data_IF_253260556341
#
_entry.id   IF_253260556341
#
_cell.length_a   1.000
_cell.length_b   1.000
_cell.length_c   1.000
_cell.angle_alpha   90.00
_cell.angle_beta   90.00
_cell.angle_gamma   90.00
#
_symmetry.space_group_name_H-M   'P 1'
#
loop_
_entity.id
_entity.type
_entity.pdbx_description
1 polymer ?
#
# COMPACT_ATOMS: atom_id res chain seq x y z
N UNK A 1 9.94 33.68 -8.73
CA UNK A 1 9.99 32.97 -7.11
C UNK A 1 8.78 32.78 -7.10
N UNK A 2 9.44 31.35 -6.27
CA UNK A 2 7.78 30.13 -5.99
C UNK A 2 7.30 30.98 -5.44
N UNK A 3 5.86 30.67 -5.44
CA UNK A 3 4.72 30.98 -3.89
C UNK A 3 4.97 29.81 -3.34
N UNK A 4 4.94 30.54 -2.13
CA UNK A 4 5.22 30.25 -0.90
C UNK A 4 4.04 29.70 -0.02
N UNK A 5 2.98 29.91 -0.26
CA UNK A 5 2.19 29.03 0.19
C UNK A 5 2.23 27.44 -0.52
N UNK A 6 1.73 27.43 -1.82
CA UNK A 6 2.13 26.12 -2.44
C UNK A 6 3.48 25.17 -2.32
N UNK A 7 4.84 26.13 -1.54
CA UNK A 7 5.82 25.98 -1.10
C UNK A 7 4.98 24.65 0.42
N UNK A 8 5.18 25.57 1.17
CA UNK A 8 4.43 25.25 2.66
C UNK A 8 3.34 23.81 2.74
N UNK A 9 2.81 24.16 1.77
CA UNK A 9 1.96 22.69 1.42
C UNK A 9 2.65 21.80 0.95
N UNK A 10 3.35 21.86 -0.08
CA UNK A 10 4.02 21.13 -0.61
C UNK A 10 5.35 20.11 0.73
N UNK A 11 5.57 20.61 1.07
CA UNK A 11 6.80 20.13 2.81
C UNK A 11 5.73 19.48 3.78
N UNK A 12 4.66 20.35 4.18
CA UNK A 12 3.75 19.15 4.63
C UNK A 12 3.32 17.87 4.01
N UNK A 13 2.74 17.93 2.49
CA UNK A 13 2.56 16.98 2.24
C UNK A 13 3.84 15.60 2.08
N UNK A 14 5.09 16.30 1.63
CA UNK A 14 6.31 15.28 1.64
C UNK A 14 6.44 14.53 2.65
N UNK A 15 5.95 15.05 4.47
CA UNK A 15 5.81 14.11 5.14
C UNK A 15 5.14 12.91 5.61
N UNK A 16 3.87 13.30 5.27
CA UNK A 16 2.70 12.22 4.64
C UNK A 16 2.63 11.82 3.64
N UNK A 17 3.34 12.03 2.89
CA UNK A 17 3.90 10.69 1.58
C UNK A 17 4.96 9.68 2.00
N UNK A 18 6.02 10.44 3.12
CA UNK A 18 7.10 9.56 3.50
C UNK A 18 6.76 8.21 4.24
N UNK A 19 5.69 8.58 5.06
CA UNK A 19 4.97 7.69 5.96
C UNK A 19 3.71 6.72 5.51
N UNK A 20 3.13 7.34 4.34
CA UNK A 20 2.27 6.45 4.01
C UNK A 20 3.09 5.62 2.65
N UNK A 21 4.37 5.90 2.13
CA UNK A 21 5.19 5.25 1.15
C UNK A 21 5.88 4.20 1.96
N UNK A 22 6.73 4.23 3.00
CA UNK A 22 7.11 3.35 4.36
C UNK A 22 6.01 2.45 4.52
N UNK A 23 5.20 2.96 5.14
CA UNK A 23 4.45 1.91 5.68
C UNK A 23 3.53 0.84 4.79
N UNK A 24 2.95 1.97 3.07
CA UNK A 24 2.98 0.77 1.95
C UNK A 24 3.56 -0.50 1.58
N UNK A 25 5.07 0.29 1.43
CA UNK A 25 5.99 -0.84 0.95
C UNK A 25 6.75 -2.15 2.34
N UNK A 26 6.27 -1.80 3.86
CA UNK A 26 6.59 -2.48 4.88
C UNK A 26 5.45 -3.64 4.92
N UNK A 27 4.40 -3.45 4.19
CA UNK A 27 3.38 -4.43 4.19
C UNK A 27 3.55 -5.15 3.00
N UNK A 28 3.69 -4.42 1.89
CA UNK A 28 4.03 -5.51 0.67
C UNK A 28 5.51 -6.51 1.27
N UNK A 29 6.22 -5.67 1.74
CA UNK A 29 7.24 -6.85 2.09
C UNK A 29 6.86 -8.01 2.96
N UNK A 30 6.06 -7.59 4.19
CA UNK A 30 5.30 -8.27 5.07
C UNK A 30 4.18 -9.18 4.77
N UNK A 31 3.74 -9.03 3.25
CA UNK A 31 2.86 -9.98 2.69
C UNK A 31 4.20 -10.71 1.78
N UNK A 32 4.59 -10.79 0.89
CA UNK A 32 5.82 -11.06 0.10
C UNK A 32 6.46 -12.33 1.00
N UNK A 33 6.51 -12.16 2.12
CA UNK A 33 7.63 -12.64 3.13
C UNK A 33 6.20 -13.86 3.58
N UNK A 34 5.71 -13.36 3.71
CA UNK A 34 4.35 -14.96 4.54
C UNK A 34 4.22 -15.83 2.93
N UNK A 35 3.75 -15.03 1.95
CA UNK A 35 3.14 -15.75 1.34
C UNK A 35 4.48 -16.53 0.38
N UNK A 36 5.78 -16.09 0.52
CA UNK A 36 6.47 -16.59 0.20
C UNK A 36 7.05 -17.99 0.94
N UNK A 37 7.02 -18.06 2.20
CA UNK A 37 7.24 -18.92 3.21
C UNK A 37 6.35 -20.21 3.14
N UNK A 38 5.01 -20.19 2.55
CA UNK A 38 4.02 -20.86 1.88
C UNK A 38 4.43 -22.12 1.14
N UNK A 39 4.36 -21.13 -0.30
CA UNK A 39 3.98 -20.83 -1.68
C UNK A 39 5.67 -20.77 -2.27
N UNK A 40 6.48 -20.27 -1.60
CA UNK A 40 7.65 -20.52 -2.78
C UNK A 40 7.70 -19.45 -4.02
N UNK A 41 7.98 -19.81 -4.47
CA UNK A 41 8.30 -19.26 -6.15
C UNK A 41 6.67 -19.04 -6.51
N UNK A 42 5.91 -19.98 -6.25
CA UNK A 42 4.39 -20.08 -6.70
C UNK A 42 3.37 -18.76 -6.12
N UNK A 43 3.72 -18.31 -5.38
CA UNK A 43 3.18 -17.54 -4.25
C UNK A 43 2.16 -16.61 -5.31
N UNK A 44 2.52 -16.20 -6.00
CA UNK A 44 1.62 -15.61 -6.99
C UNK A 44 -0.02 -15.96 -7.19
N UNK A 45 0.61 -17.28 -7.87
CA UNK A 45 -0.82 -18.13 -8.08
C UNK A 45 -1.93 -18.24 -7.30
N UNK A 46 -1.77 -18.18 -5.89
CA UNK A 46 -2.33 -18.18 -4.80
C UNK A 46 -3.32 -16.65 -4.88
N UNK A 47 -2.66 -15.52 -5.22
CA UNK A 47 -3.67 -14.46 -5.40
C UNK A 47 -5.03 -14.33 -6.15
N UNK A 48 -5.72 -13.99 -6.08
CA UNK A 48 -7.01 -13.60 -6.66
C UNK A 48 -6.84 -13.08 -8.19
N UNK A 49 -7.68 -14.00 -8.96
CA UNK A 49 -7.88 -13.89 -10.26
C UNK A 49 -8.12 -12.32 -10.86
N UNK A 50 -8.51 -11.45 -10.34
CA UNK A 50 -9.16 -10.39 -10.60
C UNK A 50 -7.70 -9.32 -10.44
N UNK A 51 -7.36 -9.59 -8.92
CA UNK A 51 -5.74 -8.61 -8.70
C UNK A 51 -4.65 -9.10 -9.64
N UNK A 52 -4.42 -10.28 -9.51
CA UNK A 52 -3.92 -10.86 -11.27
C UNK A 52 -4.14 -9.94 -12.49
N UNK A 53 -5.22 -10.03 -12.59
CA UNK A 53 -5.88 -9.57 -14.04
C UNK A 53 -5.20 -8.00 -13.88
N UNK A 54 -5.33 -7.04 -13.21
CA UNK A 54 -5.29 -5.84 -12.63
C UNK A 54 -3.63 -5.41 -12.68
N UNK A 55 -3.06 -6.21 -12.38
CA UNK A 55 -1.88 -5.92 -11.91
C UNK A 55 -0.72 -6.46 -13.60
N UNK A 56 -1.62 -7.39 -14.13
CA UNK A 56 -0.64 -7.81 -15.60
C UNK A 56 -1.39 -6.82 -16.41
N UNK A 57 -2.35 -6.31 -16.68
CA UNK A 57 -2.76 -4.96 -17.30
C UNK A 57 -2.14 -3.91 -17.43
N UNK A 58 -1.76 -3.22 -16.15
CA UNK A 58 -0.49 -2.11 -15.55
C UNK A 58 0.49 -2.65 -16.36
N UNK A 59 1.22 -3.91 -15.80
CA UNK A 59 2.44 -4.04 -16.51
C UNK A 59 2.97 -4.60 -17.84
N UNK A 60 1.31 -4.80 -19.01
CA UNK A 60 1.39 -4.42 -20.16
C UNK A 60 1.59 -3.39 -20.75
N UNK A 61 0.97 -2.16 -19.91
CA UNK A 61 1.05 -0.76 -20.40
C UNK A 61 2.04 -0.20 -20.47
N UNK A 62 2.61 -0.40 -19.11
CA UNK A 62 3.88 0.14 -18.75
C UNK A 62 4.77 -0.38 -20.07
N UNK A 63 5.04 -1.42 -20.00
CA UNK A 63 6.13 -2.28 -21.26
C UNK A 63 5.63 -1.56 -22.41
N UNK A 64 4.65 -0.99 -23.00
CA UNK A 64 4.78 -0.21 -24.23
C UNK A 64 5.17 1.29 -24.12
N UNK A 65 5.18 1.80 -22.66
CA UNK A 65 6.35 2.72 -22.79
C UNK A 65 7.93 2.40 -22.53
N UNK A 66 8.46 2.07 -23.70
CA UNK A 66 9.74 1.72 -23.64
C UNK A 66 10.82 3.43 -22.77
N UNK A 67 10.40 4.41 -22.93
CA UNK A 67 11.17 5.76 -22.75
C UNK A 67 10.84 5.99 -20.81
N UNK A 68 9.92 5.24 -20.05
CA UNK A 68 9.42 5.22 -18.76
C UNK A 68 9.84 4.24 -18.00
N UNK A 69 10.17 4.75 -16.55
CA UNK A 69 10.99 3.46 -15.71
C UNK A 69 9.20 2.81 -15.47
N UNK A 70 9.34 1.21 -15.22
CA UNK A 70 8.48 0.67 -14.72
C UNK A 70 8.36 0.68 -12.86
N UNK A 71 7.31 0.23 -12.26
CA UNK A 71 6.73 0.63 -10.91
C UNK A 71 7.85 -0.72 -9.91
N UNK A 72 8.54 -1.20 -10.70
CA UNK A 72 9.29 -2.46 -10.20
C UNK A 72 9.23 -3.58 -10.88
N UNK A 73 10.11 -4.61 -10.31
CA UNK A 73 10.44 -5.99 -10.94
C UNK A 73 9.51 -7.36 -10.43
N UNK A 74 8.30 -7.35 -9.21
CA UNK A 74 7.26 -7.74 -8.57
C UNK A 74 6.13 -7.57 -8.70
N UNK A 75 5.54 -8.29 -9.05
CA UNK A 75 3.82 -8.03 -9.36
C UNK A 75 3.43 -7.18 -7.86
N UNK A 76 3.90 -7.42 -6.71
CA UNK A 76 3.21 -6.86 -5.57
C UNK A 76 3.75 -5.05 -5.56
N UNK A 77 4.42 -4.70 -6.64
CA UNK A 77 4.75 -3.13 -6.86
C UNK A 77 3.50 -2.38 -7.23
N UNK A 78 2.35 -3.21 -8.09
CA UNK A 78 1.79 -2.83 -8.55
C UNK A 78 0.41 -3.36 -7.98
N UNK A 79 0.61 -3.54 -6.76
CA UNK A 79 -0.69 -3.86 -5.89
C UNK A 79 -0.83 -2.07 -4.71
N UNK A 80 -2.00 -1.75 -4.74
CA UNK A 80 -2.28 -0.88 -3.28
C UNK A 80 -2.94 -1.13 -1.97
N UNK A 81 -3.80 -0.09 -1.11
CA UNK A 81 -3.92 -0.82 0.04
C UNK A 81 -4.77 -1.87 -0.19
N UNK A 82 -6.13 -1.56 -0.73
CA UNK A 82 -6.97 -2.53 -1.56
C UNK A 82 -6.17 -3.82 -1.88
N UNK A 83 -5.87 -4.16 -2.80
CA UNK A 83 -5.36 -5.06 -3.45
C UNK A 83 -4.64 -5.99 -1.91
N UNK A 84 -3.59 -5.08 -0.97
CA UNK A 84 -2.85 -5.71 -0.24
C UNK A 84 -4.22 -6.29 1.02
N UNK A 85 -4.63 -5.59 1.29
CA UNK A 85 -6.03 -6.00 2.54
C UNK A 85 -6.65 -6.89 1.42
N UNK A 86 -6.79 -7.09 0.33
CA UNK A 86 -7.55 -8.67 -0.31
C UNK A 86 -6.82 -9.40 -0.11
N UNK A 87 -5.10 -9.79 -0.56
CA UNK A 87 -4.06 -10.54 -0.39
C UNK A 87 -4.46 -11.46 1.02
N UNK A 88 -4.43 -10.20 1.85
CA UNK A 88 -3.92 -10.99 3.28
C UNK A 88 -5.70 -11.08 3.92
N UNK A 89 -6.54 -10.75 3.43
CA UNK A 89 -8.47 -11.72 3.80
C UNK A 89 -8.13 -12.83 3.39
N UNK A 90 -7.73 -12.72 2.01
CA UNK A 90 -8.10 -14.33 1.12
C UNK A 90 -7.28 -15.35 1.71
N UNK A 91 -5.84 -15.27 2.44
CA UNK A 91 -4.77 -15.73 2.88
C UNK A 91 -4.09 -16.05 4.10
N UNK A 92 -5.92 -15.86 4.65
CA UNK A 92 -6.10 -15.20 6.49
C UNK A 92 -4.87 -16.25 7.35
N UNK A 93 -4.59 -17.30 7.38
CA UNK A 93 -4.25 -18.08 7.73
C UNK A 93 -2.80 -18.06 8.21
N UNK A 94 -2.49 -17.67 6.55
CA UNK A 94 -1.02 -16.78 7.20
C UNK A 94 -0.57 -15.94 7.89
N UNK A 95 -1.81 -15.12 7.93
CA UNK A 95 -1.90 -13.60 9.03
C UNK A 95 -2.41 -13.69 10.26
N UNK A 96 -3.17 -14.58 10.31
CA UNK A 96 -3.68 -14.83 11.75
C UNK A 96 -3.08 -14.78 13.16
N UNK A 97 -1.84 -15.35 13.40
CA UNK A 97 -1.05 -15.10 14.19
C UNK A 97 -0.43 -13.73 14.30
N UNK A 98 -0.06 -12.86 13.53
CA UNK A 98 0.16 -11.75 13.41
C UNK A 98 -0.83 -10.29 13.28
N UNK A 99 -1.96 -10.45 13.46
CA UNK A 99 -2.90 -9.56 12.59
C UNK A 99 -4.19 -10.04 13.52
N UNK A 100 -4.41 -8.99 14.21
CA UNK A 100 -5.81 -8.84 15.01
C UNK A 100 -7.11 -9.83 14.73
N UNK A 101 -7.45 -9.65 13.34
CA UNK A 101 -8.67 -9.73 12.58
C UNK A 101 -8.48 -9.38 11.24
N UNK A 102 -9.43 -9.58 10.19
CA UNK A 102 -9.72 -9.73 8.45
C UNK A 102 -10.65 -8.17 8.59
N UNK A 103 -11.51 -8.46 9.71
CA UNK A 103 -12.21 -6.86 9.72
C UNK A 103 -11.20 -5.50 10.04
N UNK A 104 -10.78 -5.94 10.89
CA UNK A 104 -9.45 -4.64 11.45
C UNK A 104 -8.32 -3.84 10.29
N UNK A 105 -8.01 -5.53 9.23
CA UNK A 105 -6.93 -5.01 8.96
C UNK A 105 -7.97 -3.97 7.43
N UNK A 106 -8.93 -4.70 6.39
CA UNK A 106 -9.77 -3.99 5.77
C UNK A 106 -10.04 -2.27 6.31
N UNK A 107 -10.67 -2.25 7.70
CA UNK A 107 -10.69 -1.18 7.97
C UNK A 107 -9.57 -0.12 7.51
N UNK A 108 -8.91 -0.36 8.48
CA UNK A 108 -7.13 0.12 8.56
C UNK A 108 -6.79 0.23 6.99
N UNK A 109 -6.71 -0.74 6.30
CA UNK A 109 -5.83 -0.19 5.04
C UNK A 109 -7.10 0.13 4.03
N UNK A 110 -8.14 0.54 4.41
CA UNK A 110 -9.27 1.33 3.24
C UNK A 110 -9.15 2.47 3.98
N UNK A 111 -9.36 3.19 5.10
CA UNK A 111 -9.40 4.22 5.66
C UNK A 111 -7.55 5.41 5.32
N UNK A 112 -6.01 4.17 5.19
CA UNK A 112 -4.95 4.82 4.95
C UNK A 112 -5.14 5.04 3.54
N UNK A 113 -5.66 3.92 2.50
CA UNK A 113 -5.97 4.41 0.93
C UNK A 113 -6.44 5.52 0.14
N UNK A 114 -7.83 5.92 0.99
CA UNK A 114 -7.97 7.22 0.97
C UNK A 114 -7.64 8.58 0.96
N UNK A 115 -6.79 8.27 2.08
CA UNK A 115 -5.53 9.50 2.61
C UNK A 115 -4.47 9.24 1.44
N UNK A 116 -4.04 7.81 1.00
CA UNK A 116 -3.05 8.03 0.20
C UNK A 116 -3.35 8.48 -1.41
N UNK A 117 -4.58 8.06 -1.81
CA UNK A 117 -4.94 8.78 -2.61
C UNK A 117 -4.79 10.16 -3.06
N UNK A 118 -5.39 11.31 -1.87
CA UNK A 118 -5.16 12.19 -1.88
C UNK A 118 -3.69 12.65 -2.17
N UNK A 119 -3.04 12.45 -1.26
CA UNK A 119 -1.26 12.85 -1.59
C UNK A 119 -0.59 12.53 -2.91
N UNK A 120 -0.82 11.32 -3.61
CA UNK A 120 -0.56 11.19 -4.76
C UNK A 120 -1.01 11.54 -5.80
N UNK A 121 -2.21 12.44 -5.79
CA UNK A 121 -2.91 13.14 -6.48
C UNK A 121 -2.43 14.55 -6.47
N UNK A 122 -1.15 15.02 -4.95
CA UNK A 122 -0.88 16.08 -5.23
C UNK A 122 -1.68 16.93 -3.74
N UNK A 123 -3.18 16.49 -3.51
CA UNK A 123 -4.10 17.13 -2.57
C UNK A 123 -3.56 16.89 -0.92
N UNK A 124 -4.17 18.15 -0.55
CA UNK A 124 -4.02 18.36 0.54
C UNK A 124 -5.21 17.82 2.12
N UNK A 125 -4.74 17.07 2.92
CA UNK A 125 -5.77 16.40 3.95
C UNK A 125 -6.12 17.32 5.26
N UNK A 126 -6.92 17.16 5.65
CA UNK A 126 -7.28 17.86 6.87
C UNK A 126 -6.85 17.34 7.77
N UNK A 127 -6.30 18.12 8.85
CA UNK A 127 -5.62 17.75 10.28
C UNK A 127 -5.97 16.48 11.36
N UNK A 128 -7.31 16.30 11.01
CA UNK A 128 -7.74 15.29 11.44
C UNK A 128 -7.87 14.11 10.59
N UNK A 129 -7.58 14.31 9.04
CA UNK A 129 -7.48 12.72 8.46
C UNK A 129 -5.07 12.28 8.48
N UNK A 130 -5.10 13.60 8.76
CA UNK A 130 -3.26 13.86 9.30
C UNK A 130 -3.26 12.55 10.45
N UNK A 131 -4.09 12.71 11.30
CA UNK A 131 -3.83 12.52 12.99
C UNK A 131 -3.78 10.80 12.77
N UNK A 132 -5.33 10.74 11.92
CA UNK A 132 -5.89 9.35 11.47
C UNK A 132 -4.66 8.33 11.03
N UNK A 133 -4.01 9.11 9.99
CA UNK A 133 -3.09 7.99 9.39
C UNK A 133 -1.71 7.89 10.26
N UNK A 134 -1.20 8.40 11.06
CA UNK A 134 -0.61 8.56 12.56
C UNK A 134 -1.24 7.14 13.42
N UNK A 135 -2.27 7.39 13.69
CA UNK A 135 -2.65 6.53 14.50
C UNK A 135 -2.91 5.08 14.19
N UNK A 136 -3.74 4.76 12.57
CA UNK A 136 -3.59 3.59 12.01
C UNK A 136 -1.89 3.02 11.54
N UNK A 137 -1.11 4.07 11.85
CA UNK A 137 0.36 3.43 11.50
C UNK A 137 0.70 2.63 13.02
N UNK A 138 0.53 3.32 13.60
CA UNK A 138 0.93 3.17 15.10
C UNK A 138 0.36 2.05 15.50
N UNK A 139 -1.35 1.93 15.37
CA UNK A 139 -1.38 1.17 15.63
C UNK A 139 -1.17 -0.61 14.88
N UNK A 140 -1.07 -0.34 13.85
CA UNK A 140 -0.47 -1.40 13.24
C UNK A 140 1.27 -1.81 13.40
N UNK A 141 1.78 -0.72 13.18
CA UNK A 141 3.28 -1.24 14.03
C UNK A 141 3.64 -1.87 15.48
N UNK A 142 1.98 -1.52 16.61
CA UNK A 142 2.26 -1.99 17.69
C UNK A 142 1.24 -3.63 17.94
N UNK A 143 0.78 -3.94 16.59
CA UNK A 143 0.26 -5.32 16.36
C UNK A 143 1.21 -5.93 15.95
N UNK A 144 2.21 -5.59 14.98
CA UNK A 144 2.88 -6.90 14.16
C UNK A 144 4.67 -6.50 15.02
N UNK A 145 4.68 -5.48 15.66
CA UNK A 145 6.10 -5.49 16.31
C UNK A 145 6.27 -5.89 17.64
#
# INVERSE_FOLDING_TARGET
MLDQEFLQQSIKTSIIYQAIHTFENMIRKMVVKAMDEKYHLDWWKHVSESIQKKVSARKEEERKIKWHASRGSSEIFYCDFGDLSAIICSNWELFEELLRNQEWVKQLLLALEKSRNVIMHGGNLAQEDIERIGVNIRDWLRQTG
#
